data_IF_677613747808
#
_entry.id   IF_677613747808
#
_cell.length_a   1.000
_cell.length_b   1.000
_cell.length_c   1.000
_cell.angle_alpha   90.00
_cell.angle_beta   90.00
_cell.angle_gamma   90.00
#
_symmetry.space_group_name_H-M   'P 1'
#
loop_
_entity.id
_entity.type
_entity.pdbx_description
1 polymer ?
#
# COMPACT_ATOMS: atom_id res chain seq x y z
N UNK A 1 -7.19 -8.54 12.06
CA UNK A 1 -6.34 -9.39 12.26
C UNK A 1 -6.08 -9.96 11.26
N UNK A 2 -5.05 -9.56 10.28
CA UNK A 2 -4.84 -9.92 8.91
C UNK A 2 -2.79 -9.52 8.69
N UNK A 3 -2.79 -8.93 10.17
CA UNK A 3 -0.59 -8.52 9.83
C UNK A 3 0.23 -9.57 10.27
N UNK A 4 -0.42 -10.41 10.99
CA UNK A 4 0.74 -11.88 11.24
C UNK A 4 1.06 -12.75 10.73
N UNK A 5 0.44 -12.52 9.30
CA UNK A 5 1.35 -13.20 8.18
C UNK A 5 2.11 -13.16 7.67
N UNK A 6 1.81 -11.99 7.12
CA UNK A 6 2.69 -11.14 6.43
C UNK A 6 4.42 -10.98 6.70
N UNK A 7 4.23 -10.58 7.89
CA UNK A 7 5.58 -10.43 8.93
C UNK A 7 6.13 -11.46 8.85
N UNK A 8 5.45 -12.95 9.26
CA UNK A 8 6.42 -14.03 9.55
C UNK A 8 7.04 -14.80 7.83
N UNK A 9 6.24 -14.06 7.25
CA UNK A 9 7.37 -14.53 5.66
C UNK A 9 8.08 -13.39 5.00
N UNK A 10 7.66 -12.14 5.84
CA UNK A 10 9.10 -10.98 5.72
C UNK A 10 10.26 -11.70 6.50
N UNK A 11 9.99 -12.21 7.86
CA UNK A 11 10.91 -12.54 8.86
C UNK A 11 11.91 -13.76 8.22
N UNK A 12 10.99 -14.81 7.98
CA UNK A 12 11.67 -16.00 7.28
C UNK A 12 12.83 -15.77 5.97
N UNK A 13 12.35 -14.70 5.01
CA UNK A 13 13.07 -14.24 3.94
C UNK A 13 14.07 -13.41 4.57
N UNK A 14 13.82 -13.13 5.40
CA UNK A 14 15.17 -12.14 6.17
C UNK A 14 16.30 -13.34 6.63
N UNK A 15 15.73 -14.06 7.60
CA UNK A 15 16.20 -15.08 8.54
C UNK A 15 17.53 -15.90 6.77
N UNK A 16 16.58 -16.16 5.95
CA UNK A 16 17.54 -17.48 4.84
C UNK A 16 18.22 -16.12 3.95
N UNK A 17 18.03 -15.19 4.19
CA UNK A 17 19.35 -13.82 3.30
C UNK A 17 20.31 -13.96 4.11
N UNK A 18 19.85 -14.01 5.61
CA UNK A 18 20.94 -13.85 6.29
C UNK A 18 22.07 -14.99 7.24
N UNK A 19 21.50 -15.73 6.39
CA UNK A 19 21.87 -17.26 6.77
C UNK A 19 22.66 -17.33 5.64
N UNK A 20 22.47 -17.12 4.39
CA UNK A 20 23.32 -17.06 3.17
C UNK A 20 24.52 -16.14 3.35
N UNK A 21 24.25 -14.72 3.72
CA UNK A 21 24.91 -13.87 3.82
C UNK A 21 26.07 -14.20 4.80
N UNK A 22 25.90 -15.17 5.96
CA UNK A 22 26.82 -15.99 7.40
C UNK A 22 28.37 -16.25 6.23
N UNK A 23 28.25 -16.97 5.12
CA UNK A 23 29.19 -17.70 4.06
C UNK A 23 29.72 -17.59 3.29
N UNK A 24 29.46 -15.82 2.98
CA UNK A 24 30.19 -14.94 2.58
C UNK A 24 30.13 -13.27 2.74
N UNK A 25 31.26 -13.14 3.23
CA UNK A 25 32.08 -12.04 3.94
C UNK A 25 31.79 -11.01 3.37
N UNK A 26 31.50 -11.21 1.42
CA UNK A 26 31.37 -10.20 0.85
C UNK A 26 30.32 -9.42 0.71
N UNK A 27 29.46 -10.59 0.27
CA UNK A 27 27.78 -10.44 0.93
C UNK A 27 27.26 -9.62 2.13
N UNK A 28 27.66 -9.72 2.98
CA UNK A 28 27.16 -9.21 4.63
C UNK A 28 27.77 -7.84 4.64
N UNK A 29 28.88 -7.54 4.06
CA UNK A 29 29.81 -6.13 3.73
C UNK A 29 28.32 -5.15 3.14
N UNK A 30 28.18 -6.46 1.79
CA UNK A 30 27.45 -5.28 0.88
C UNK A 30 25.94 -5.22 1.39
N UNK A 31 25.35 -6.16 2.39
CA UNK A 31 24.57 -6.07 2.69
C UNK A 31 23.88 -4.89 3.60
N UNK A 32 25.05 -4.95 4.49
CA UNK A 32 25.12 -3.94 5.39
C UNK A 32 25.37 -2.34 4.96
N UNK A 33 25.99 -2.05 4.32
CA UNK A 33 26.20 -0.86 3.73
C UNK A 33 25.24 -0.59 2.62
N UNK A 34 24.17 -1.76 2.19
CA UNK A 34 22.78 -1.09 1.34
C UNK A 34 21.88 -1.31 2.55
N UNK A 35 21.40 -1.61 3.99
CA UNK A 35 20.56 -1.86 4.85
C UNK A 35 21.04 0.06 5.55
N UNK A 36 21.72 0.44 5.63
CA UNK A 36 22.15 1.92 6.30
C UNK A 36 21.84 2.67 5.11
N UNK A 37 22.05 2.74 4.15
CA UNK A 37 21.89 3.85 2.87
C UNK A 37 20.31 3.99 2.68
N UNK A 38 19.36 2.68 2.26
CA UNK A 38 18.30 2.16 1.66
C UNK A 38 17.52 2.89 3.36
N UNK A 39 17.51 2.10 4.20
CA UNK A 39 17.30 2.69 4.96
C UNK A 39 16.57 3.90 5.62
N UNK A 40 18.08 5.06 5.74
CA UNK A 40 17.94 6.22 6.11
C UNK A 40 17.40 6.83 4.95
N UNK A 41 17.65 6.61 3.87
CA UNK A 41 16.80 7.23 2.34
C UNK A 41 15.14 6.94 2.43
N UNK A 42 14.74 6.04 2.91
CA UNK A 42 13.09 5.49 3.00
C UNK A 42 12.52 5.93 4.47
N UNK A 43 13.62 5.72 5.46
CA UNK A 43 13.11 6.48 6.75
C UNK A 43 12.91 7.83 6.12
N UNK A 44 13.60 9.08 5.86
CA UNK A 44 13.55 9.98 5.21
C UNK A 44 12.18 10.67 4.03
N UNK A 45 12.39 9.54 3.34
CA UNK A 45 10.94 9.70 2.36
C UNK A 45 9.89 9.38 2.92
N UNK A 46 9.73 8.30 3.69
CA UNK A 46 8.21 8.03 4.89
C UNK A 46 8.03 8.85 5.62
N UNK A 47 9.00 9.89 5.94
CA UNK A 47 9.03 11.27 7.39
C UNK A 47 8.30 12.61 6.28
N UNK A 48 9.22 12.16 5.45
CA UNK A 48 7.96 13.30 4.38
C UNK A 48 6.72 13.21 3.70
N UNK A 49 6.41 12.07 3.83
CA UNK A 49 4.78 11.77 3.64
C UNK A 49 3.91 12.20 4.21
N UNK A 50 3.06 12.95 4.23
CA UNK A 50 2.56 13.77 5.42
C UNK A 50 1.43 12.38 5.32
N UNK A 51 1.16 11.89 7.07
CA UNK A 51 0.09 11.33 7.18
C UNK A 51 -1.39 12.11 6.93
N UNK A 52 -1.76 11.43 5.80
CA UNK A 52 -3.02 11.97 5.99
C UNK A 52 -4.06 12.22 7.23
N UNK A 53 -4.19 13.31 7.65
CA UNK A 53 -4.73 13.43 8.95
C UNK A 53 -6.30 14.84 8.92
N UNK A 54 -7.15 14.27 9.77
CA UNK A 54 -8.34 15.20 9.74
C UNK A 54 -9.08 14.61 8.67
N UNK A 55 -10.74 15.29 8.57
CA UNK A 55 -11.45 14.90 7.58
C UNK A 55 -11.41 14.41 6.12
N UNK A 56 -11.96 13.80 5.45
CA UNK A 56 -12.26 13.61 4.16
C UNK A 56 -12.52 14.78 3.69
N UNK A 57 -11.73 15.73 2.59
CA UNK A 57 -12.26 16.56 2.05
C UNK A 57 -13.06 16.46 0.55
N UNK A 58 -13.74 15.38 0.84
CA UNK A 58 -14.62 15.36 0.02
C UNK A 58 -16.22 15.39 0.24
N UNK A 59 -16.32 14.06 1.30
CA UNK A 59 -17.73 14.08 2.10
C UNK A 59 -17.46 14.94 3.42
N UNK A 60 -16.25 15.20 4.24
CA UNK A 60 -16.27 15.77 5.15
C UNK A 60 -16.89 14.85 6.51
N UNK A 61 -17.36 13.50 6.24
CA UNK A 61 -17.64 12.92 7.35
C UNK A 61 -16.68 11.78 7.48
N UNK A 62 -16.19 11.49 6.82
CA UNK A 62 -15.43 10.03 7.58
C UNK A 62 -13.91 10.66 7.41
N UNK A 63 -13.33 10.02 8.04
CA UNK A 63 -11.36 10.46 8.47
C UNK A 63 -10.77 10.13 7.31
N UNK A 64 -10.07 10.85 6.53
CA UNK A 64 -8.93 11.00 5.98
C UNK A 64 -8.02 10.12 5.91
N UNK A 65 -7.54 9.01 4.96
CA UNK A 65 -6.77 8.17 5.15
C UNK A 65 -5.87 7.94 4.39
N UNK A 66 -6.29 8.44 2.53
CA UNK A 66 -5.52 8.28 1.75
C UNK A 66 -5.12 9.70 1.18
N UNK A 67 -4.09 10.10 0.10
CA UNK A 67 -3.91 11.33 -0.57
C UNK A 67 -3.45 11.03 -1.69
N UNK A 68 -4.60 11.84 -2.62
CA UNK A 68 -4.90 12.23 -4.28
C UNK A 68 -3.96 12.30 -4.67
N UNK A 69 -3.18 11.22 -5.84
CA UNK A 69 -1.72 11.44 -6.27
C UNK A 69 -1.84 12.91 -7.92
N UNK A 70 -3.13 13.12 -7.92
CA UNK A 70 -3.03 14.44 -8.99
C UNK A 70 -3.82 14.80 -7.75
N UNK A 71 -4.47 15.52 -7.29
CA UNK A 71 -5.16 16.76 -6.31
C UNK A 71 -4.58 16.88 -5.29
N UNK A 72 -3.55 16.02 -4.49
CA UNK A 72 -2.87 15.53 -3.07
C UNK A 72 -3.95 16.21 -2.02
N UNK A 73 -5.46 16.28 -2.03
CA UNK A 73 -6.52 15.75 -1.30
C UNK A 73 -6.45 14.86 -0.29
N UNK A 74 -6.78 15.08 0.94
CA UNK A 74 -6.99 14.23 1.91
C UNK A 74 -8.45 13.73 2.01
N UNK A 75 -8.42 12.19 1.58
CA UNK A 75 -9.68 11.77 1.43
C UNK A 75 -10.14 10.13 2.18
N UNK A 76 -11.26 10.12 2.21
CA UNK A 76 -11.52 8.53 3.15
C UNK A 76 -11.09 7.44 2.12
N UNK A 77 -11.97 6.45 2.16
CA UNK A 77 -11.17 5.17 1.35
C UNK A 77 -12.91 5.29 0.59
N UNK A 78 -13.76 5.50 0.72
CA UNK A 78 -15.02 5.66 0.02
C UNK A 78 -14.81 6.77 -1.03
N UNK A 79 -14.21 7.72 -0.90
CA UNK A 79 -13.61 8.95 -1.64
C UNK A 79 -12.51 8.57 -2.67
N UNK A 80 -11.47 7.23 -2.50
CA UNK A 80 -10.44 7.25 -3.34
C UNK A 80 -10.43 5.58 -3.70
N UNK A 81 -9.56 5.56 -5.43
CA UNK A 81 -9.52 4.44 -5.92
C UNK A 81 -8.53 4.19 -5.79
N UNK A 82 -8.09 3.13 -4.60
CA UNK A 82 -6.79 2.41 -4.45
C UNK A 82 -6.23 2.15 -5.38
N UNK A 83 -6.70 1.26 -6.25
CA UNK A 83 -6.38 1.09 -7.46
C UNK A 83 -5.36 1.95 -8.46
N UNK A 84 -6.29 3.17 -8.44
CA UNK A 84 -5.57 4.38 -9.31
C UNK A 84 -4.80 5.28 -8.70
N UNK A 85 -5.13 5.00 -7.18
CA UNK A 85 -4.40 6.32 -6.63
C UNK A 85 -5.28 7.58 -6.36
N UNK A 86 -6.33 7.73 -6.91
CA UNK A 86 -7.17 9.31 -7.28
C UNK A 86 -8.94 8.93 -6.48
N UNK A 87 -8.47 10.46 -6.12
CA UNK A 87 -9.69 10.22 -5.41
C UNK A 87 -11.14 10.78 -6.45
N UNK A 88 -12.64 10.46 -6.10
CA UNK A 88 -13.42 10.57 -6.85
C UNK A 88 -13.71 12.00 -7.68
N UNK A 89 -13.30 12.80 -7.39
CA UNK A 89 -13.46 14.37 -8.10
C UNK A 89 -12.18 14.19 -9.09
N UNK A 90 -10.74 13.47 -9.41
CA UNK A 90 -10.31 13.45 -10.25
C UNK A 90 -10.71 12.47 -11.26
N UNK A 91 -11.41 11.20 -11.23
CA UNK A 91 -12.02 10.91 -12.21
C UNK A 91 -13.00 10.65 -13.04
N UNK A 92 -13.53 11.01 -14.08
CA UNK A 92 -14.88 10.95 -14.77
C UNK A 92 -16.24 10.49 -14.22
N UNK A 93 -17.40 11.18 -14.36
CA UNK A 93 -18.37 10.40 -13.77
C UNK A 93 -18.93 8.79 -13.63
N UNK A 94 -18.57 8.99 -15.42
CA UNK A 94 -19.13 7.47 -15.95
C UNK A 94 -18.12 6.24 -14.67
N UNK A 95 -16.86 6.62 -15.14
CA UNK A 95 -15.85 5.57 -14.11
C UNK A 95 -16.10 5.95 -12.65
N UNK A 96 -16.72 6.47 -12.69
CA UNK A 96 -17.04 6.69 -11.06
C UNK A 96 -18.56 5.59 -10.54
N UNK A 97 -19.58 6.08 -11.08
CA UNK A 97 -20.62 5.34 -11.49
C UNK A 97 -20.22 3.74 -11.60
N UNK A 98 -19.74 3.23 -12.50
CA UNK A 98 -19.59 2.16 -12.74
C UNK A 98 -18.84 1.39 -11.74
N UNK A 99 -18.05 2.35 -11.33
CA UNK A 99 -17.26 1.48 -9.84
C UNK A 99 -17.86 1.05 -8.89
N UNK A 100 -18.72 2.73 -8.16
CA UNK A 100 -20.10 2.25 -7.30
C UNK A 100 -21.07 1.72 -7.04
N UNK A 101 -21.44 1.15 -8.67
CA UNK A 101 -22.42 0.44 -8.97
C UNK A 101 -21.54 -1.15 -8.75
N UNK A 102 -20.53 -1.75 -9.64
CA UNK A 102 -20.14 -2.67 -9.13
C UNK A 102 -19.47 -3.55 -8.18
N UNK A 103 -20.49 -4.02 -7.15
CA UNK A 103 -20.38 -5.25 -6.22
C UNK A 103 -20.38 -6.06 -6.96
N UNK A 104 -19.17 -6.89 -7.38
CA UNK A 104 -18.53 -7.99 -8.78
C UNK A 104 -18.60 -8.59 -7.52
N UNK A 105 -19.93 -9.86 -8.22
CA UNK A 105 -19.36 -11.26 -7.73
C UNK A 105 -18.19 -11.55 -8.81
N UNK A 106 -17.18 -11.76 -7.81
CA UNK A 106 -15.92 -12.18 -8.31
C UNK A 106 -15.96 -13.79 -9.03
N UNK A 107 -16.30 -15.05 -8.18
CA UNK A 107 -16.55 -15.72 -8.45
C UNK A 107 -17.18 -16.47 -9.48
N UNK A 108 -18.45 -15.49 -10.02
CA UNK A 108 -19.28 -15.79 -11.41
C UNK A 108 -18.72 -15.04 -12.48
N UNK A 109 -17.58 -13.46 -12.24
CA UNK A 109 -17.15 -12.33 -13.03
C UNK A 109 -16.31 -13.85 -13.61
N UNK A 110 -15.72 -14.12 -12.72
CA UNK A 110 -13.90 -14.81 -13.43
C UNK A 110 -14.31 -16.34 -13.25
N UNK A 111 -15.17 -17.22 -13.02
CA UNK A 111 -15.64 -18.41 -12.92
C UNK A 111 -14.62 -19.50 -12.02
N UNK A 112 -14.47 -18.30 -11.20
CA UNK A 112 -13.19 -19.47 -10.27
C UNK A 112 -13.99 -19.25 -9.10
N UNK A 113 -14.16 -20.95 -8.39
CA UNK A 113 -14.20 -20.97 -7.35
C UNK A 113 -12.90 -20.88 -6.04
N UNK A 114 -13.05 -20.16 -5.01
CA UNK A 114 -12.31 -19.62 -3.97
C UNK A 114 -12.29 -21.38 -3.16
N UNK A 115 -11.12 -21.54 -3.07
CA UNK A 115 -10.48 -22.82 -2.16
C UNK A 115 -10.09 -22.14 -0.76
N UNK A 116 -11.41 -22.26 0.48
CA UNK A 116 -10.68 -21.99 1.79
C UNK A 116 -9.43 -22.00 2.11
#
# INVERSE_FOLDING_TARGET
MKNGNDEKKVEQQINRVKSISKMNKELELWIKEMEEKKLKKMIKETKKMEKPTGKCEICESNEAKFICIKCHRKVCASCYFSILGLCTKCVSKDVVEKWKQENPDWEKKLGIKWID
#
